data_IF_641704308509
#
_entry.id   IF_641704308509
#
_cell.length_a   1.000
_cell.length_b   1.000
_cell.length_c   1.000
_cell.angle_alpha   90.00
_cell.angle_beta   90.00
_cell.angle_gamma   90.00
#
_symmetry.space_group_name_H-M   'P 1'
#
loop_
_entity.id
_entity.type
_entity.pdbx_description
1 polymer ?
#
# COMPACT_ATOMS: atom_id res chain seq x y z
N UNK A 1 -12.39 -10.52 -13.17
CA UNK A 1 -11.28 -10.48 -13.22
C UNK A 1 -10.62 -9.98 -12.13
N UNK A 2 -9.60 -10.17 -10.53
CA UNK A 2 -9.49 -10.13 -9.16
C UNK A 2 -8.06 -9.74 -9.60
N UNK A 3 -8.06 -8.02 -9.33
CA UNK A 3 -6.64 -7.35 -9.27
C UNK A 3 -6.77 -6.46 -8.25
N UNK A 4 -5.37 -6.47 -7.16
CA UNK A 4 -4.54 -6.34 -6.14
C UNK A 4 -3.38 -5.24 -6.58
N UNK A 5 -3.70 -4.05 -5.76
CA UNK A 5 -3.13 -2.84 -5.38
C UNK A 5 -2.01 -2.29 -4.17
N UNK A 6 -1.20 -1.73 -4.14
CA UNK A 6 -0.20 -1.78 -2.70
C UNK A 6 -1.54 -0.33 -2.34
N UNK A 7 -2.15 0.05 -1.43
CA UNK A 7 -2.58 0.81 -0.39
C UNK A 7 -1.54 1.60 -0.20
N UNK A 8 -0.42 2.79 -0.69
CA UNK A 8 0.56 3.15 -0.42
C UNK A 8 1.21 3.69 -1.69
N UNK A 9 1.29 5.00 -1.17
CA UNK A 9 2.22 6.54 -2.19
C UNK A 9 3.57 5.74 -3.06
N UNK A 10 3.86 5.35 -2.15
CA UNK A 10 5.66 5.08 -2.74
C UNK A 10 5.60 3.67 -2.57
N UNK A 11 5.10 2.85 -3.50
CA UNK A 11 5.00 0.53 -3.00
C UNK A 11 6.29 0.41 -3.44
N UNK A 12 6.74 0.63 -4.49
CA UNK A 12 8.50 0.33 -5.00
C UNK A 12 9.72 0.79 -3.68
N UNK A 13 9.44 1.90 -2.74
CA UNK A 13 10.31 2.37 -1.71
C UNK A 13 9.80 1.62 -0.63
N UNK A 14 8.80 1.67 -0.08
CA UNK A 14 8.25 0.38 0.85
C UNK A 14 9.28 -0.96 0.46
N UNK A 15 8.82 -1.58 -0.80
CA UNK A 15 9.34 -2.94 -0.75
C UNK A 15 10.85 -2.69 -0.88
N UNK A 16 11.70 -2.22 -1.28
CA UNK A 16 13.15 -1.70 -1.59
C UNK A 16 13.91 -1.83 -0.04
N UNK A 17 12.96 -0.64 0.46
CA UNK A 17 13.31 -0.55 2.37
C UNK A 17 13.26 -1.77 2.82
N UNK A 18 12.33 -2.30 2.70
CA UNK A 18 12.30 -3.83 3.57
C UNK A 18 13.70 -4.98 2.78
N UNK A 19 13.66 -4.74 1.63
CA UNK A 19 14.47 -5.93 1.00
C UNK A 19 16.23 -5.62 1.28
N UNK A 20 16.17 -4.21 1.22
CA UNK A 20 17.57 -3.48 1.97
C UNK A 20 17.86 -4.11 3.61
N UNK A 21 16.49 -3.54 4.50
CA UNK A 21 16.98 -4.34 5.53
C UNK A 21 16.94 -5.69 5.90
N UNK A 22 16.18 -6.07 5.22
CA UNK A 22 16.98 -8.17 5.43
C UNK A 22 18.37 -8.32 4.68
N UNK A 23 18.91 -7.25 3.95
CA UNK A 23 20.26 -7.65 3.62
C UNK A 23 20.90 -7.44 4.70
N UNK A 24 20.75 -6.07 5.29
CA UNK A 24 21.35 -5.80 5.94
C UNK A 24 21.35 -6.59 7.54
N UNK A 25 20.38 -7.06 7.74
CA UNK A 25 20.04 -8.05 9.14
C UNK A 25 20.86 -9.12 8.90
N UNK A 26 20.78 -9.52 7.47
CA UNK A 26 21.56 -11.21 7.34
C UNK A 26 22.94 -11.04 7.44
N UNK A 27 23.47 -10.03 6.62
CA UNK A 27 24.55 -9.65 6.72
C UNK A 27 25.61 -9.46 8.00
N UNK A 28 24.69 -8.40 8.96
CA UNK A 28 25.45 -8.77 10.59
C UNK A 28 25.24 -9.23 11.00
N UNK A 29 24.03 -10.38 10.55
CA UNK A 29 23.85 -12.05 11.93
C UNK A 29 25.06 -12.82 10.95
N UNK A 30 25.54 -12.77 9.75
CA UNK A 30 26.55 -13.94 9.39
C UNK A 30 28.03 -13.13 9.96
N UNK A 31 28.48 -12.07 10.14
CA UNK A 31 29.68 -11.22 10.99
C UNK A 31 29.51 -11.55 12.00
N UNK A 32 28.13 -11.87 13.41
CA UNK A 32 27.99 -12.61 14.57
C UNK A 32 28.45 -13.95 14.41
N UNK A 33 28.24 -14.51 13.56
CA UNK A 33 28.29 -15.73 13.57
C UNK A 33 29.62 -16.23 13.21
N UNK A 34 30.21 -15.81 12.54
CA UNK A 34 31.87 -15.49 11.86
C UNK A 34 32.81 -15.36 12.94
N UNK A 35 32.23 -14.25 13.94
CA UNK A 35 33.16 -14.02 15.33
C UNK A 35 34.18 -13.06 14.57
N UNK A 36 34.19 -12.29 13.31
CA UNK A 36 34.85 -11.34 13.04
C UNK A 36 35.13 -10.12 13.73
N UNK A 37 35.00 -10.00 14.68
CA UNK A 37 35.20 -9.21 16.01
C UNK A 37 34.85 -9.41 17.30
N UNK A 38 36.04 -8.91 17.81
CA UNK A 38 35.63 -8.88 19.64
C UNK A 38 34.51 -9.06 20.00
N UNK A 39 34.33 -9.53 21.45
CA UNK A 39 33.01 -9.50 21.85
C UNK A 39 32.18 -8.26 22.02
N UNK A 40 33.18 -7.09 22.61
CA UNK A 40 32.02 -5.94 22.37
C UNK A 40 31.74 -5.56 20.72
N UNK A 41 31.92 -5.74 19.75
CA UNK A 41 31.48 -5.64 18.66
C UNK A 41 30.45 -6.85 18.37
N UNK A 42 31.01 -8.17 18.63
CA UNK A 42 29.71 -8.34 18.72
C UNK A 42 28.69 -8.84 19.22
N UNK A 43 28.43 -7.75 19.92
CA UNK A 43 27.01 -7.66 20.41
C UNK A 43 25.87 -6.73 19.67
N UNK A 44 27.18 -5.53 19.48
CA UNK A 44 26.95 -4.84 18.45
C UNK A 44 25.81 -4.99 16.85
N UNK A 45 26.40 -5.77 16.10
CA UNK A 45 26.54 -6.87 15.12
C UNK A 45 24.65 -7.24 15.72
N UNK A 46 24.58 -8.34 16.61
CA UNK A 46 23.60 -8.87 16.98
C UNK A 46 22.07 -7.86 17.19
N UNK A 47 22.77 -6.60 17.54
CA UNK A 47 21.23 -5.84 17.66
C UNK A 47 21.06 -4.89 16.50
N UNK A 48 22.31 -4.80 15.63
CA UNK A 48 22.01 -4.23 14.06
C UNK A 48 21.28 -5.62 13.12
N UNK A 49 21.46 -6.63 13.53
CA UNK A 49 20.70 -7.91 12.94
C UNK A 49 19.31 -7.84 13.29
N UNK A 50 18.59 -7.67 14.77
CA UNK A 50 17.73 -8.24 15.18
C UNK A 50 16.93 -6.51 14.65
N UNK A 51 17.06 -5.43 14.80
CA UNK A 51 16.46 -4.55 14.55
C UNK A 51 16.04 -4.49 13.05
N UNK A 52 17.31 -4.84 12.47
CA UNK A 52 16.95 -4.65 10.61
C UNK A 52 15.96 -5.69 10.61
N UNK A 53 15.95 -6.78 10.93
CA UNK A 53 15.26 -7.77 10.58
C UNK A 53 13.52 -7.49 10.81
N UNK A 54 13.37 -6.47 12.27
CA UNK A 54 12.08 -6.60 12.60
C UNK A 54 11.47 -5.14 11.81
N UNK A 55 12.14 -4.23 11.58
CA UNK A 55 12.37 -3.42 10.58
C UNK A 55 11.99 -3.92 9.38
N UNK A 56 12.36 -4.30 8.84
CA UNK A 56 12.07 -4.97 7.39
C UNK A 56 11.05 -6.00 7.31
N UNK A 57 10.61 -6.71 8.19
CA UNK A 57 9.02 -7.81 8.61
C UNK A 57 8.24 -6.94 8.59
N UNK A 58 8.28 -5.36 9.28
CA UNK A 58 7.62 -4.41 9.60
C UNK A 58 7.13 -3.40 8.33
N UNK A 59 8.25 -3.66 7.59
CA UNK A 59 8.06 -2.36 6.07
C UNK A 59 6.83 -4.06 5.30
N UNK A 60 7.67 -4.84 4.90
CA UNK A 60 7.10 -6.27 4.41
C UNK A 60 5.66 -6.07 4.87
N UNK A 61 4.89 -6.27 5.79
CA UNK A 61 3.82 -6.32 6.72
C UNK A 61 2.85 -5.48 5.84
N UNK A 62 3.73 -4.12 5.62
CA UNK A 62 2.87 -2.90 5.81
C UNK A 62 2.90 -3.00 4.21
N UNK A 63 3.45 -3.26 3.29
CA UNK A 63 3.60 -3.80 2.17
C UNK A 63 2.19 -4.53 1.58
N UNK A 64 2.13 -5.69 2.41
CA UNK A 64 1.02 -7.03 2.38
C UNK A 64 0.00 -6.64 2.81
N UNK A 65 -0.18 -6.23 4.01
CA UNK A 65 -1.32 -5.97 4.56
C UNK A 65 -2.15 -4.30 3.79
N UNK A 66 -1.43 -3.42 3.28
CA UNK A 66 -2.09 -2.50 3.05
C UNK A 66 -2.30 -2.17 1.27
N UNK A 67 -3.08 -3.18 1.23
CA UNK A 67 -3.73 -3.53 -0.49
C UNK A 67 -5.27 -3.97 -0.48
N UNK A 68 -5.34 -3.04 -1.63
CA UNK A 68 -6.84 -2.67 -2.14
C UNK A 68 -6.86 -3.37 -3.38
N UNK A 69 -8.01 -4.84 -2.85
CA UNK A 69 -8.43 -5.73 -3.76
C UNK A 69 -9.94 -5.01 -5.09
N UNK A 70 -9.48 -5.20 -6.00
CA UNK A 70 -10.62 -4.67 -7.00
C UNK A 70 -11.06 -6.36 -7.73
N UNK A 71 -11.72 -7.03 -7.71
CA UNK A 71 -12.92 -8.04 -8.46
C UNK A 71 -13.75 -8.07 -8.87
N UNK A 72 -13.72 -7.61 -10.17
CA UNK A 72 -14.84 -7.17 -11.29
C UNK A 72 -15.86 -8.69 -11.21
N UNK A 73 -15.52 -9.72 -10.95
CA UNK A 73 -16.49 -11.07 -10.74
C UNK A 73 -17.45 -10.81 -9.48
N UNK A 74 -16.56 -10.17 -8.64
CA UNK A 74 -17.95 -10.15 -7.00
C UNK A 74 -18.18 -9.43 -6.86
N UNK A 75 -18.13 -8.11 -7.84
CA UNK A 75 -18.55 -6.46 -8.29
C UNK A 75 -18.03 -6.12 -6.84
N UNK A 76 -16.76 -5.82 -6.32
CA UNK A 76 -16.29 -5.53 -5.11
C UNK A 76 -15.19 -4.73 -4.91
N UNK A 77 -14.78 -4.07 -3.88
CA UNK A 77 -13.72 -3.40 -3.67
C UNK A 77 -13.49 -3.44 -2.02
N UNK A 78 -12.15 -4.16 -1.90
CA UNK A 78 -11.68 -4.32 -0.44
C UNK A 78 -10.61 -3.85 -0.18
N UNK A 79 -10.36 -3.38 1.03
CA UNK A 79 -9.23 -2.30 1.62
C UNK A 79 -9.01 -3.77 2.27
N UNK A 80 -7.88 -4.44 2.57
CA UNK A 80 -7.31 -5.16 3.37
C UNK A 80 -7.10 -5.13 5.04
N UNK A 81 -7.41 -3.93 5.74
CA UNK A 81 -7.57 -3.53 6.69
C UNK A 81 -9.05 -3.94 7.23
N UNK A 82 -10.22 -3.37 6.21
CA UNK A 82 -11.39 -2.64 6.44
C UNK A 82 -12.62 -4.36 5.87
N UNK A 83 -11.79 -5.52 5.73
CA UNK A 83 -12.48 -6.70 4.93
C UNK A 83 -13.96 -7.00 5.34
N UNK A 84 -14.53 -6.33 6.41
CA UNK A 84 -15.99 -6.18 6.49
C UNK A 84 -16.69 -5.54 5.44
N UNK A 85 -16.41 -4.56 5.40
CA UNK A 85 -16.65 -3.12 4.52
C UNK A 85 -16.55 -3.18 3.14
N UNK A 86 -16.87 -3.97 2.69
CA UNK A 86 -16.38 -3.83 0.86
C UNK A 86 -17.52 -3.18 0.21
N UNK A 87 -17.20 -2.03 -0.61
CA UNK A 87 -17.82 -1.25 -1.73
C UNK A 87 -18.30 -2.07 -2.55
N UNK A 88 -19.31 -2.32 -3.33
CA UNK A 88 -19.49 -2.81 -4.15
C UNK A 88 -19.46 -1.31 -5.49
N UNK A 89 -18.74 -2.13 -6.75
CA UNK A 89 -18.38 -1.49 -7.68
C UNK A 89 -19.60 -0.50 -8.34
N UNK A 90 -20.79 -1.54 -8.06
CA UNK A 90 -21.94 -1.07 -9.31
C UNK A 90 -23.15 -0.52 -8.70
N UNK A 91 -22.48 0.06 -7.40
CA UNK A 91 -23.20 1.25 -6.00
C UNK A 91 -22.08 2.18 -6.16
N UNK A 92 -21.18 2.27 -6.96
CA UNK A 92 -20.43 3.80 -6.54
C UNK A 92 -21.04 4.69 -7.68
N UNK A 93 -21.04 6.16 -6.82
CA UNK A 93 -21.64 7.13 -7.16
C UNK A 93 -20.39 7.87 -7.84
N UNK A 94 -19.32 8.35 -7.41
CA UNK A 94 -18.38 8.85 -8.06
C UNK A 94 -16.73 8.00 -7.11
N UNK A 95 -16.05 8.53 -8.25
CA UNK A 95 -14.76 8.36 -7.90
C UNK A 95 -13.67 9.94 -7.95
N UNK A 96 -13.01 10.11 -7.24
CA UNK A 96 -12.30 11.71 -6.75
C UNK A 96 -11.08 11.19 -6.55
N UNK A 97 -10.43 11.76 -7.18
CA UNK A 97 -8.86 12.29 -7.32
C UNK A 97 -8.54 14.03 -6.21
N UNK A 98 -8.00 13.34 -5.42
CA UNK A 98 -7.74 14.13 -4.17
C UNK A 98 -6.39 14.82 -4.26
N UNK A 99 -6.45 16.06 -4.66
CA UNK A 99 -4.75 16.87 -5.20
C UNK A 99 -4.71 17.56 -3.74
N UNK A 100 -3.68 18.36 -3.46
CA UNK A 100 -3.31 19.45 -2.75
C UNK A 100 -3.53 20.99 -3.38
N UNK A 101 -3.36 21.91 -2.57
CA UNK A 101 -3.48 22.80 -3.42
C UNK A 101 -2.18 23.41 -4.14
N UNK A 102 -1.46 22.69 -4.60
CA UNK A 102 -0.48 22.75 -5.35
C UNK A 102 -0.25 21.93 -6.77
N UNK A 103 -1.47 21.12 -6.74
CA UNK A 103 -1.91 20.37 -7.68
C UNK A 103 -1.94 18.85 -7.50
N UNK A 104 -0.65 18.30 -6.27
CA UNK A 104 -0.26 17.06 -6.36
C UNK A 104 -1.42 16.13 -5.65
N UNK A 105 -1.41 14.98 -6.65
CA UNK A 105 -2.30 13.86 -5.94
C UNK A 105 -1.95 13.18 -4.61
N UNK A 106 -2.98 13.04 -4.19
CA UNK A 106 -2.94 12.62 -2.71
C UNK A 106 -3.62 11.00 -2.37
N UNK A 107 -4.86 11.17 -3.17
CA UNK A 107 -5.21 9.65 -2.52
C UNK A 107 -6.57 9.68 -3.51
N UNK A 108 -7.00 8.45 -3.70
CA UNK A 108 -8.06 8.15 -4.73
C UNK A 108 -8.94 8.06 -3.57
N UNK A 109 -10.64 8.93 -4.15
CA UNK A 109 -11.52 8.77 -2.70
C UNK A 109 -13.20 8.17 -3.70
N UNK A 110 -13.09 6.93 -3.20
CA UNK A 110 -14.54 6.27 -3.87
C UNK A 110 -15.46 6.44 -3.17
N UNK A 111 -16.92 6.39 -3.43
CA UNK A 111 -18.28 6.88 -2.54
C UNK A 111 -19.22 6.40 -3.49
N UNK A 112 -19.83 5.51 -3.14
CA UNK A 112 -21.17 4.96 -3.10
C UNK A 112 -22.47 5.78 -2.68
N UNK A 113 -23.59 5.36 -3.59
CA UNK A 113 -24.91 5.77 -3.46
C UNK A 113 -25.71 5.54 -1.91
N UNK A 114 -24.81 5.19 -1.07
CA UNK A 114 -24.96 5.21 0.34
C UNK A 114 -24.05 6.12 1.42
N UNK A 115 -23.77 5.31 2.34
CA UNK A 115 -22.70 5.96 3.40
C UNK A 115 -21.35 5.39 3.05
N UNK A 116 -21.00 4.41 2.26
CA UNK A 116 -19.85 4.26 1.99
C UNK A 116 -18.63 4.64 1.40
N UNK A 117 -17.61 4.80 1.67
CA UNK A 117 -16.72 5.57 1.10
C UNK A 117 -15.38 5.03 1.63
N UNK A 118 -14.36 5.08 0.75
CA UNK A 118 -13.42 4.69 0.93
C UNK A 118 -12.01 5.60 0.41
N UNK A 119 -10.78 5.94 1.09
CA UNK A 119 -9.82 6.67 0.70
C UNK A 119 -8.40 5.98 0.35
N UNK A 120 -7.88 5.82 -0.73
CA UNK A 120 -6.95 5.39 -0.88
C UNK A 120 -6.05 5.74 -1.37
N UNK A 121 -4.39 5.78 -0.46
CA UNK A 121 -3.28 6.32 -0.58
C UNK A 121 -2.67 5.29 -1.64
N UNK A 122 -2.49 6.04 -3.03
CA UNK A 122 -1.47 4.94 -3.80
C UNK A 122 -0.74 6.47 -4.24
N UNK A 123 -0.07 6.22 -5.71
CA UNK A 123 0.33 6.87 -6.46
C UNK A 123 -1.22 7.40 -7.90
N UNK A 124 -0.69 8.39 -8.84
CA UNK A 124 -1.78 8.61 -9.52
C UNK A 124 -1.45 7.59 -10.68
N UNK A 125 -0.72 7.03 -11.23
CA UNK A 125 -0.70 6.13 -12.32
C UNK A 125 -1.88 4.93 -11.80
N UNK A 126 -1.69 4.46 -10.41
CA UNK A 126 -2.09 3.29 -10.17
C UNK A 126 -3.51 3.72 -9.81
N UNK A 127 -3.83 4.92 -9.31
CA UNK A 127 -5.26 5.34 -9.01
C UNK A 127 -5.88 5.45 -10.66
N UNK A 128 -5.31 5.92 -11.68
CA UNK A 128 -5.67 5.70 -13.26
C UNK A 128 -6.27 4.40 -13.57
N UNK A 129 -5.56 2.96 -12.92
CA UNK A 129 -5.82 2.40 -13.23
C UNK A 129 -6.44 1.67 -12.77
N UNK A 130 -7.17 1.60 -11.45
CA UNK A 130 -8.48 1.35 -10.60
C UNK A 130 -9.46 2.08 -11.07
N UNK A 131 -9.81 3.14 -11.32
CA UNK A 131 -10.41 3.71 -12.28
C UNK A 131 -10.87 3.40 -13.80
N UNK A 132 -10.07 3.15 -14.13
CA UNK A 132 -9.80 2.01 -15.67
C UNK A 132 -10.55 1.33 -15.36
N UNK A 133 -10.29 0.04 -13.88
CA UNK A 133 -10.62 -0.87 -14.12
C UNK A 133 -12.45 -1.01 -13.54
N UNK A 134 -12.43 0.23 -12.28
CA UNK A 134 -14.19 0.42 -11.79
C UNK A 134 -15.12 0.26 -12.98
N UNK A 135 -14.03 1.61 -13.97
CA UNK A 135 -15.03 2.43 -15.41
C UNK A 135 -15.84 0.92 -16.45
N UNK A 136 -14.92 -0.28 -16.45
CA UNK A 136 -15.36 -1.32 -17.12
C UNK A 136 -16.55 -2.19 -16.34
N UNK A 137 -16.49 -2.02 -14.99
CA UNK A 137 -17.83 -2.71 -15.09
C UNK A 137 -18.98 -1.86 -14.77
N UNK A 138 -18.76 -0.13 -13.98
CA UNK A 138 -19.69 0.63 -13.73
C UNK A 138 -19.12 2.02 -14.46
N UNK A 139 -19.44 2.01 -15.64
CA UNK A 139 -19.27 3.29 -16.43
C UNK A 139 -19.68 4.47 -16.60
N UNK A 140 -21.31 4.37 -15.46
CA UNK A 140 -21.94 5.47 -15.06
C UNK A 140 -21.23 6.10 -13.57
N UNK A 141 -20.19 5.85 -13.24
CA UNK A 141 -19.24 6.13 -12.06
C UNK A 141 -18.69 7.82 -12.54
N UNK A 142 -19.26 8.75 -11.44
CA UNK A 142 -18.58 10.22 -12.11
C UNK A 142 -17.16 10.72 -11.57
N UNK A 143 -16.18 10.82 -12.64
CA UNK A 143 -15.05 11.21 -12.19
C UNK A 143 -14.46 12.64 -12.02
N UNK A 144 -14.13 12.71 -11.21
CA UNK A 144 -13.90 14.16 -10.15
C UNK A 144 -12.31 14.08 -10.09
N UNK A 145 -12.34 15.90 -9.91
CA UNK A 145 -11.03 16.17 -8.89
C UNK A 145 -11.54 16.86 -7.85
N UNK A 146 -10.45 16.70 -6.43
CA UNK A 146 -11.20 17.64 -5.58
C UNK A 146 -9.77 18.40 -4.87
N UNK A 147 -10.13 19.42 -5.39
CA UNK A 147 -9.11 20.05 -4.18
C UNK A 147 -9.18 20.23 -2.44
N UNK A 148 -8.55 19.93 -1.86
CA UNK A 148 -7.51 20.18 -1.03
C UNK A 148 -8.04 21.15 -0.16
N UNK A 149 -8.66 21.65 0.45
CA UNK A 149 -8.89 23.20 1.50
C UNK A 149 -7.86 23.48 2.08
#
# INVERSE_FOLDING_TARGET
MKKVYANTSHPKLVLWSSVAAFIVGLASFLLYLFRAFDNEGLLVFLYIAGFSLIYGAFFFGQYKLLSITIDEEADTITDSRLKKYPLKISQLKYAAYKESRKGRFRSLFLHDTGVGYMDIRTNRATAEKMVDQILKVNPAVEIRTENYL
#
